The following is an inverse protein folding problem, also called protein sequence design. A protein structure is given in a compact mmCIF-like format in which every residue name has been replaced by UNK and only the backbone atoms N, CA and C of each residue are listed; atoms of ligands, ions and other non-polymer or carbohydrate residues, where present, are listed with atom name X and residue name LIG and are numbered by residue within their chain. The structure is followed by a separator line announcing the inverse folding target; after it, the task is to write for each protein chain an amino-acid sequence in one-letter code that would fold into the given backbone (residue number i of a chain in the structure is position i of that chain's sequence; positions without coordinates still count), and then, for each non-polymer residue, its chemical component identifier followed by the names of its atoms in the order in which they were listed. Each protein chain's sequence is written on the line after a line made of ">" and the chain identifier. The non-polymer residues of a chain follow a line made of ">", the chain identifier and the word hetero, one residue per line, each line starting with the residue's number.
data_IF_900648288559
#
_entry.id   IF_900648288559
#
_cell.length_a   1.000
_cell.length_b   1.000
_cell.length_c   1.000
_cell.angle_alpha   90.00
_cell.angle_beta   90.00
_cell.angle_gamma   90.00
#
_symmetry.space_group_name_H-M   'P 1'
#
loop_
_entity.id
_entity.type
_entity.pdbx_description
1 polymer ?
2 non-polymer ?
3 non-polymer ?
4 water ?
#
# COMPACT_ATOMS: atom_id res chain seq x y z
N UNK A 1 14.36 -26.54 3.26
CA UNK A 1 14.20 -26.35 1.82
C UNK A 1 15.07 -25.20 1.32
N UNK A 2 15.26 -25.14 0.01
CA UNK A 2 16.12 -24.15 -0.63
C UNK A 2 15.44 -23.53 -1.83
N UNK A 3 15.68 -22.24 -2.05
CA UNK A 3 15.20 -21.55 -3.24
C UNK A 3 15.95 -22.07 -4.46
N UNK A 4 15.19 -22.44 -5.51
CA UNK A 4 15.79 -22.99 -6.73
C UNK A 4 15.76 -22.02 -7.92
N UNK A 5 14.67 -21.26 -8.04
CA UNK A 5 14.49 -20.36 -9.20
C UNK A 5 13.73 -19.11 -8.79
N UNK A 6 14.06 -17.99 -9.45
CA UNK A 6 13.24 -16.79 -9.33
C UNK A 6 12.56 -16.59 -10.67
N UNK A 7 11.26 -16.37 -10.64
CA UNK A 7 10.50 -16.16 -11.85
C UNK A 7 9.80 -14.82 -11.75
N UNK A 8 9.89 -14.02 -12.81
CA UNK A 8 9.15 -12.77 -12.85
C UNK A 8 8.11 -12.86 -13.97
N UNK A 9 6.94 -12.27 -13.74
CA UNK A 9 5.83 -12.30 -14.69
C UNK A 9 5.29 -10.89 -14.91
N UNK A 10 5.10 -10.51 -16.17
CA UNK A 10 4.45 -9.25 -16.50
C UNK A 10 3.33 -9.50 -17.51
N UNK A 11 2.37 -8.58 -17.56
CA UNK A 11 1.30 -8.65 -18.55
C UNK A 11 1.24 -7.32 -19.30
N UNK A 12 1.16 -7.38 -20.63
CA UNK A 12 1.20 -6.18 -21.45
C UNK A 12 -0.01 -5.28 -21.22
N UNK A 13 -1.10 -5.88 -20.77
CA UNK A 13 -2.35 -5.17 -20.54
C UNK A 13 -2.35 -4.35 -19.25
N UNK A 14 -1.43 -4.64 -18.34
CA UNK A 14 -1.30 -3.91 -17.09
C UNK A 14 0.18 -3.63 -16.82
N UNK A 15 0.72 -2.61 -17.46
CA UNK A 15 2.17 -2.44 -17.51
C UNK A 15 2.84 -2.10 -16.18
N UNK A 16 2.07 -1.62 -15.21
CA UNK A 16 2.67 -1.25 -13.93
C UNK A 16 2.91 -2.44 -13.00
N UNK A 17 2.28 -3.57 -13.30
CA UNK A 17 2.33 -4.72 -12.39
C UNK A 17 3.51 -5.66 -12.64
N UNK A 18 4.07 -6.18 -11.56
CA UNK A 18 5.11 -7.20 -11.63
C UNK A 18 4.86 -8.27 -10.60
N UNK A 19 4.91 -9.54 -11.00
CA UNK A 19 4.85 -10.64 -10.04
C UNK A 19 6.21 -11.32 -9.93
N UNK A 20 6.53 -11.75 -8.71
CA UNK A 20 7.77 -12.46 -8.44
C UNK A 20 7.40 -13.80 -7.85
N UNK A 21 7.85 -14.87 -8.48
CA UNK A 21 7.57 -16.22 -7.98
C UNK A 21 8.85 -16.89 -7.51
N UNK A 22 8.84 -17.35 -6.27
CA UNK A 22 10.00 -17.97 -5.68
C UNK A 22 9.77 -19.47 -5.61
N UNK A 23 10.53 -20.21 -6.41
CA UNK A 23 10.40 -21.66 -6.46
C UNK A 23 11.37 -22.31 -5.47
N UNK A 24 10.98 -23.45 -4.93
CA UNK A 24 11.82 -24.16 -3.97
C UNK A 24 12.05 -25.61 -4.40
N UNK A 25 12.99 -26.28 -3.77
CA UNK A 25 13.28 -27.67 -4.10
C UNK A 25 12.24 -28.62 -3.53
N UNK A 26 11.30 -28.07 -2.77
CA UNK A 26 10.20 -28.87 -2.23
C UNK A 26 8.90 -28.67 -3.02
N UNK A 27 8.98 -27.86 -4.07
CA UNK A 27 7.84 -27.68 -4.95
C UNK A 27 6.86 -26.65 -4.41
N UNK A 28 7.24 -25.97 -3.33
CA UNK A 28 6.43 -24.89 -2.79
C UNK A 28 6.84 -23.59 -3.45
N UNK A 29 5.91 -22.95 -4.15
CA UNK A 29 6.19 -21.71 -4.85
C UNK A 29 5.50 -20.54 -4.17
N UNK A 30 6.25 -19.48 -3.88
CA UNK A 30 5.69 -18.32 -3.23
C UNK A 30 5.39 -17.23 -4.26
N UNK A 31 4.31 -16.48 -4.04
CA UNK A 31 3.91 -15.41 -4.94
C UNK A 31 4.03 -14.03 -4.30
N UNK A 32 4.74 -13.12 -4.97
CA UNK A 32 4.85 -11.74 -4.54
C UNK A 32 4.49 -10.79 -5.66
N UNK A 33 4.39 -9.50 -5.36
CA UNK A 33 3.88 -8.54 -6.33
C UNK A 33 4.36 -7.16 -5.96
N UNK A 34 4.58 -6.31 -6.95
CA UNK A 34 4.81 -4.89 -6.70
C UNK A 34 4.27 -4.07 -7.88
N UNK A 35 4.36 -2.75 -7.78
CA UNK A 35 3.68 -1.88 -8.73
C UNK A 35 4.60 -0.70 -9.05
N UNK A 36 4.59 -0.28 -10.32
CA UNK A 36 5.42 0.80 -10.90
C UNK A 36 6.81 0.34 -11.33
N UNK A 37 7.18 0.73 -12.53
CA UNK A 37 8.51 0.44 -13.05
C UNK A 37 8.76 -1.05 -13.15
N UNK A 38 7.77 -1.76 -13.70
CA UNK A 38 7.82 -3.22 -13.71
C UNK A 38 9.04 -3.76 -14.42
N UNK A 39 9.40 -3.18 -15.57
CA UNK A 39 10.56 -3.69 -16.28
C UNK A 39 11.85 -3.46 -15.50
N UNK A 40 11.95 -2.28 -14.89
CA UNK A 40 13.12 -1.94 -14.09
C UNK A 40 13.27 -2.86 -12.87
N UNK A 41 12.18 -3.04 -12.15
CA UNK A 41 12.21 -3.92 -10.98
C UNK A 41 12.53 -5.35 -11.42
N UNK A 42 11.97 -5.77 -12.55
CA UNK A 42 12.25 -7.12 -13.06
C UNK A 42 13.74 -7.30 -13.32
N UNK A 43 14.36 -6.32 -13.97
CA UNK A 43 15.81 -6.39 -14.20
C UNK A 43 16.58 -6.55 -12.89
N UNK A 44 16.17 -5.79 -11.87
CA UNK A 44 16.80 -5.82 -10.55
C UNK A 44 16.65 -7.19 -9.92
N UNK A 45 15.45 -7.77 -10.03
CA UNK A 45 15.22 -9.07 -9.41
C UNK A 45 16.23 -10.11 -9.91
N UNK A 46 16.51 -10.08 -11.21
CA UNK A 46 17.43 -11.05 -11.80
C UNK A 46 18.90 -10.65 -11.66
N UNK A 47 19.19 -9.35 -11.67
CA UNK A 47 20.56 -8.86 -11.60
C UNK A 47 21.10 -8.92 -10.17
N UNK A 48 20.25 -8.60 -9.20
CA UNK A 48 20.68 -8.42 -7.83
C UNK A 48 20.15 -9.48 -6.86
N UNK A 49 18.85 -9.72 -6.85
CA UNK A 49 18.29 -10.66 -5.86
C UNK A 49 18.68 -12.11 -6.16
N UNK A 50 18.49 -12.55 -7.41
CA UNK A 50 18.74 -13.93 -7.79
C UNK A 50 20.11 -14.49 -7.36
N UNK A 51 21.22 -13.81 -7.71
CA UNK A 51 22.51 -14.41 -7.30
C UNK A 51 22.70 -14.44 -5.78
N UNK A 52 21.91 -13.66 -5.05
CA UNK A 52 22.02 -13.61 -3.59
C UNK A 52 21.12 -14.63 -2.89
N UNK A 53 20.08 -15.09 -3.57
CA UNK A 53 19.09 -15.93 -2.89
C UNK A 53 18.94 -17.36 -3.44
N UNK A 54 19.39 -17.62 -4.68
CA UNK A 54 19.36 -18.98 -5.17
C UNK A 54 20.22 -19.87 -4.26
N UNK A 55 19.65 -20.98 -3.80
CA UNK A 55 20.34 -21.87 -2.89
C UNK A 55 20.10 -21.59 -1.41
N UNK A 56 19.45 -20.48 -1.10
CA UNK A 56 19.20 -20.08 0.29
C UNK A 56 17.89 -20.64 0.86
N UNK A 57 17.85 -20.74 2.19
CA UNK A 57 16.67 -21.22 2.90
C UNK A 57 15.66 -20.08 2.96
N UNK A 58 14.48 -20.25 2.34
CA UNK A 58 13.50 -19.15 2.30
C UNK A 58 12.84 -18.87 3.64
N UNK A 59 12.93 -19.81 4.58
CA UNK A 59 12.29 -19.62 5.87
C UNK A 59 13.03 -18.62 6.77
N UNK A 60 14.28 -18.30 6.41
CA UNK A 60 15.02 -17.29 7.17
C UNK A 60 14.62 -15.89 6.66
N UNK A 61 13.36 -15.54 6.89
CA UNK A 61 12.76 -14.34 6.32
C UNK A 61 13.45 -13.05 6.77
N UNK A 62 13.63 -12.88 8.08
CA UNK A 62 14.26 -11.67 8.59
C UNK A 62 15.69 -11.54 8.07
N UNK A 63 16.40 -12.66 8.00
CA UNK A 63 17.78 -12.65 7.52
C UNK A 63 17.84 -12.28 6.05
N UNK A 64 16.97 -12.89 5.23
CA UNK A 64 16.96 -12.56 3.80
C UNK A 64 16.60 -11.09 3.58
N UNK A 65 15.71 -10.54 4.39
CA UNK A 65 15.37 -9.12 4.27
C UNK A 65 16.62 -8.28 4.53
N UNK A 66 17.35 -8.63 5.58
CA UNK A 66 18.58 -7.93 5.94
C UNK A 66 19.61 -8.03 4.81
N UNK A 67 19.76 -9.22 4.24
CA UNK A 67 20.77 -9.49 3.22
C UNK A 67 20.52 -8.77 1.89
N UNK A 68 19.30 -8.28 1.67
CA UNK A 68 18.99 -7.59 0.43
C UNK A 68 19.01 -6.06 0.54
N UNK A 69 19.22 -5.55 1.75
CA UNK A 69 19.31 -4.10 1.93
C UNK A 69 20.54 -3.60 1.17
N UNK A 70 20.34 -2.60 0.31
CA UNK A 70 21.42 -2.15 -0.55
C UNK A 70 22.35 -1.14 0.09
N UNK A 71 23.60 -1.11 -0.39
CA UNK A 71 24.52 -0.04 -0.02
C UNK A 71 23.94 1.31 -0.46
N UNK A 72 23.32 1.30 -1.63
CA UNK A 72 22.57 2.45 -2.14
C UNK A 72 21.09 2.11 -2.27
N UNK A 73 20.24 3.13 -2.28
CA UNK A 73 18.82 2.90 -2.57
C UNK A 73 17.97 2.43 -1.40
N UNK A 74 18.56 2.43 -0.21
CA UNK A 74 17.85 2.02 0.99
C UNK A 74 16.97 3.18 1.48
N UNK A 75 16.12 2.87 2.47
CA UNK A 75 15.22 3.85 3.08
C UNK A 75 14.51 4.66 1.98
N UNK A 76 13.93 3.94 1.04
CA UNK A 76 13.27 4.59 -0.08
C UNK A 76 12.23 3.64 -0.63
N UNK A 77 11.48 4.13 -1.61
CA UNK A 77 10.51 3.29 -2.30
C UNK A 77 10.96 3.06 -3.75
N UNK A 78 12.29 3.08 -3.94
CA UNK A 78 12.88 2.95 -5.27
C UNK A 78 12.84 1.53 -5.78
N UNK A 79 13.38 1.32 -6.98
CA UNK A 79 13.24 0.04 -7.68
C UNK A 79 13.77 -1.12 -6.88
N UNK A 80 14.92 -0.94 -6.26
CA UNK A 80 15.55 -2.00 -5.46
C UNK A 80 14.61 -2.42 -4.35
N UNK A 81 14.04 -1.45 -3.63
CA UNK A 81 13.17 -1.76 -2.51
C UNK A 81 11.87 -2.42 -2.98
N UNK A 82 11.34 -1.96 -4.10
CA UNK A 82 10.14 -2.59 -4.64
C UNK A 82 10.39 -4.05 -4.97
N UNK A 83 11.55 -4.35 -5.57
CA UNK A 83 11.94 -5.72 -5.87
C UNK A 83 12.07 -6.54 -4.60
N UNK A 84 12.78 -5.99 -3.62
CA UNK A 84 12.94 -6.67 -2.33
C UNK A 84 11.61 -6.97 -1.66
N UNK A 85 10.67 -6.05 -1.82
CA UNK A 85 9.37 -6.13 -1.14
C UNK A 85 8.53 -7.23 -1.76
N UNK A 86 8.53 -7.28 -3.08
CA UNK A 86 7.80 -8.33 -3.79
C UNK A 86 8.36 -9.69 -3.38
N UNK A 87 9.67 -9.79 -3.31
CA UNK A 87 10.33 -11.04 -2.91
C UNK A 87 9.92 -11.43 -1.49
N UNK A 88 9.90 -10.44 -0.58
CA UNK A 88 9.54 -10.70 0.81
C UNK A 88 8.11 -11.25 0.92
N UNK A 89 7.18 -10.68 0.15
CA UNK A 89 5.80 -11.18 0.15
C UNK A 89 5.77 -12.65 -0.26
N UNK A 90 6.56 -13.00 -1.26
CA UNK A 90 6.62 -14.40 -1.72
C UNK A 90 7.17 -15.31 -0.62
N UNK A 91 8.13 -14.82 0.16
CA UNK A 91 8.66 -15.62 1.25
C UNK A 91 7.58 -15.91 2.29
N UNK A 92 6.75 -14.92 2.58
CA UNK A 92 5.67 -15.14 3.54
C UNK A 92 4.64 -16.14 3.01
N UNK A 93 4.40 -16.09 1.71
CA UNK A 93 3.52 -17.06 1.06
C UNK A 93 4.09 -18.47 1.23
N UNK A 94 5.40 -18.63 1.00
CA UNK A 94 6.05 -19.94 1.19
C UNK A 94 5.92 -20.41 2.64
N UNK A 95 6.17 -19.50 3.58
CA UNK A 95 6.15 -19.82 5.01
C UNK A 95 4.75 -20.33 5.36
N UNK A 96 3.74 -19.62 4.87
CA UNK A 96 2.36 -20.04 5.07
C UNK A 96 2.05 -21.43 4.52
N UNK A 97 2.50 -21.68 3.29
CA UNK A 97 2.24 -22.96 2.66
C UNK A 97 2.96 -24.10 3.39
N UNK A 98 4.17 -23.82 3.87
CA UNK A 98 4.98 -24.82 4.55
C UNK A 98 4.38 -25.21 5.91
N UNK A 99 3.67 -24.27 6.53
CA UNK A 99 3.08 -24.50 7.85
C UNK A 99 1.57 -24.72 7.77
N UNK A 100 1.01 -24.63 6.56
CA UNK A 100 -0.44 -24.72 6.37
C UNK A 100 -1.19 -23.67 7.19
N UNK A 101 -0.64 -22.46 7.22
CA UNK A 101 -1.24 -21.35 7.96
C UNK A 101 -1.41 -20.14 7.08
N UNK A 102 -2.51 -19.39 7.27
CA UNK A 102 -2.67 -18.11 6.59
C UNK A 102 -1.59 -17.14 7.08
N UNK A 103 -1.16 -16.23 6.22
CA UNK A 103 -0.16 -15.23 6.61
C UNK A 103 -0.57 -14.46 7.88
N UNK A 104 -1.84 -14.10 8.00
CA UNK A 104 -2.32 -13.38 9.19
C UNK A 104 -1.99 -14.12 10.47
N UNK A 105 -2.09 -15.45 10.43
CA UNK A 105 -1.74 -16.25 11.60
C UNK A 105 -0.25 -16.18 11.89
N UNK A 106 0.57 -16.27 10.85
CA UNK A 106 2.02 -16.25 11.03
C UNK A 106 2.54 -14.90 11.53
N UNK A 107 1.75 -13.85 11.32
CA UNK A 107 2.10 -12.53 11.82
C UNK A 107 1.83 -12.39 13.32
N UNK A 108 1.07 -13.33 13.87
CA UNK A 108 0.72 -13.26 15.28
C UNK A 108 -0.76 -13.48 15.56
N UNK A 109 -1.53 -13.89 14.55
CA UNK A 109 -2.92 -14.26 14.77
C UNK A 109 -3.93 -13.33 14.14
N UNK A 110 -5.14 -13.83 13.94
CA UNK A 110 -6.22 -12.98 13.47
C UNK A 110 -6.76 -12.17 14.63
N UNK A 111 -6.33 -10.93 14.76
CA UNK A 111 -6.86 -10.06 15.81
C UNK A 111 -8.30 -9.64 15.50
N UNK A 112 -8.66 -9.70 14.22
CA UNK A 112 -10.03 -9.52 13.78
C UNK A 112 -10.26 -10.45 12.59
N UNK A 113 -11.50 -10.81 12.30
CA UNK A 113 -11.77 -11.73 11.19
C UNK A 113 -12.07 -10.96 9.90
N UNK A 114 -12.38 -9.68 10.05
CA UNK A 114 -12.63 -8.81 8.91
C UNK A 114 -12.32 -7.38 9.34
N UNK A 115 -12.13 -6.49 8.38
CA UNK A 115 -11.84 -5.10 8.73
C UNK A 115 -12.59 -4.15 7.82
N UNK A 116 -12.93 -2.99 8.35
CA UNK A 116 -13.61 -1.96 7.58
C UNK A 116 -12.77 -1.59 6.35
N UNK A 117 -13.44 -1.36 5.22
CA UNK A 117 -12.73 -0.93 4.01
C UNK A 117 -13.10 0.50 3.64
N UNK A 118 -12.29 1.12 2.77
CA UNK A 118 -12.70 2.38 2.12
C UNK A 118 -12.42 2.32 0.63
N UNK A 119 -13.15 3.12 -0.15
CA UNK A 119 -12.96 3.17 -1.59
C UNK A 119 -12.46 4.54 -2.01
N UNK A 120 -11.81 4.61 -3.17
CA UNK A 120 -11.38 5.89 -3.72
C UNK A 120 -12.34 6.43 -4.78
N UNK A 155 -19.88 12.05 -10.13
CA UNK A 155 -20.61 12.94 -9.23
C UNK A 155 -20.48 12.49 -7.79
N UNK A 156 -19.69 13.23 -7.02
CA UNK A 156 -19.28 12.85 -5.66
C UNK A 156 -20.44 12.55 -4.71
N UNK A 157 -21.53 13.31 -4.81
CA UNK A 157 -22.67 13.07 -3.94
C UNK A 157 -23.37 11.74 -4.25
N UNK A 158 -23.47 11.37 -5.53
CA UNK A 158 -24.09 10.10 -5.90
C UNK A 158 -23.20 8.92 -5.50
N UNK A 159 -21.89 9.09 -5.67
CA UNK A 159 -20.94 8.08 -5.26
C UNK A 159 -21.09 7.83 -3.76
N UNK A 160 -21.15 8.91 -3.00
CA UNK A 160 -21.30 8.82 -1.54
C UNK A 160 -22.55 8.02 -1.13
N UNK A 161 -23.69 8.34 -1.74
CA UNK A 161 -24.94 7.62 -1.49
C UNK A 161 -24.77 6.14 -1.79
N UNK A 162 -24.17 5.85 -2.93
CA UNK A 162 -24.01 4.48 -3.39
C UNK A 162 -23.12 3.68 -2.42
N UNK A 163 -22.02 4.28 -2.02
CA UNK A 163 -21.12 3.63 -1.07
C UNK A 163 -21.81 3.31 0.24
N UNK A 164 -22.56 4.27 0.79
CA UNK A 164 -23.26 4.06 2.06
C UNK A 164 -24.25 2.90 1.99
N UNK A 165 -24.94 2.81 0.86
CA UNK A 165 -25.94 1.75 0.71
C UNK A 165 -25.27 0.38 0.67
N UNK A 166 -24.01 0.36 0.26
CA UNK A 166 -23.24 -0.88 0.27
C UNK A 166 -22.48 -1.07 1.57
N UNK A 167 -22.76 -0.21 2.54
CA UNK A 167 -22.17 -0.33 3.86
C UNK A 167 -20.77 0.24 3.99
N UNK A 168 -20.34 0.99 2.99
CA UNK A 168 -19.01 1.59 3.02
C UNK A 168 -19.14 3.03 3.53
N UNK A 169 -18.40 3.37 4.58
CA UNK A 169 -18.62 4.66 5.25
C UNK A 169 -17.40 5.55 5.23
N UNK A 170 -16.50 5.28 4.28
CA UNK A 170 -15.34 6.15 4.08
C UNK A 170 -15.00 6.19 2.61
N UNK A 171 -14.60 7.35 2.12
CA UNK A 171 -14.21 7.52 0.72
C UNK A 171 -13.05 8.48 0.64
N UNK A 172 -12.13 8.22 -0.30
CA UNK A 172 -10.96 9.08 -0.47
C UNK A 172 -11.00 9.76 -1.84
N UNK A 173 -10.78 11.07 -1.86
CA UNK A 173 -10.85 11.83 -3.12
C UNK A 173 -9.62 12.72 -3.25
N UNK A 174 -9.33 13.16 -4.47
CA UNK A 174 -8.16 14.02 -4.69
C UNK A 174 -8.48 15.15 -5.66
N UNK A 175 -9.37 16.06 -5.23
CA UNK A 175 -9.85 17.08 -6.16
C UNK A 175 -8.88 18.24 -6.36
N UNK A 176 -7.74 18.24 -5.68
CA UNK A 176 -6.78 19.35 -5.80
C UNK A 176 -5.66 19.06 -6.80
N UNK A 177 -5.62 17.85 -7.33
CA UNK A 177 -4.52 17.46 -8.21
C UNK A 177 -4.46 18.28 -9.49
N UNK A 178 -5.60 18.59 -10.08
CA UNK A 178 -5.61 19.38 -11.31
C UNK A 178 -5.02 20.77 -11.07
N UNK A 179 -5.41 21.39 -9.96
CA UNK A 179 -4.86 22.69 -9.60
C UNK A 179 -3.35 22.60 -9.37
N UNK A 180 -2.90 21.53 -8.73
CA UNK A 180 -1.46 21.37 -8.46
C UNK A 180 -0.67 21.33 -9.75
N UNK A 181 -1.15 20.57 -10.74
CA UNK A 181 -0.43 20.41 -11.99
C UNK A 181 -0.24 21.73 -12.73
N UNK A 182 -1.21 22.63 -12.56
CA UNK A 182 -1.17 23.92 -13.23
C UNK A 182 0.02 24.79 -12.80
N UNK A 183 0.43 24.67 -11.53
CA UNK A 183 1.46 25.55 -10.99
C UNK A 183 2.62 24.76 -10.40
N UNK A 184 2.67 23.47 -10.72
CA UNK A 184 3.63 22.54 -10.11
C UNK A 184 3.60 22.66 -8.59
N UNK A 185 2.41 22.91 -8.05
CA UNK A 185 2.21 22.87 -6.62
C UNK A 185 2.71 24.09 -5.84
N UNK A 186 3.05 25.17 -6.53
CA UNK A 186 3.57 26.35 -5.84
C UNK A 186 2.48 27.33 -5.41
N UNK A 187 1.29 27.20 -6.01
CA UNK A 187 0.27 28.21 -5.85
C UNK A 187 -1.12 27.68 -6.20
N UNK A 188 -2.13 28.14 -5.46
CA UNK A 188 -3.50 27.89 -5.86
C UNK A 188 -4.28 29.18 -5.73
N UNK A 189 -4.99 29.56 -6.78
CA UNK A 189 -5.79 30.78 -6.75
C UNK A 189 -7.00 30.50 -5.87
N UNK A 190 -7.54 31.55 -5.25
CA UNK A 190 -8.74 31.35 -4.43
C UNK A 190 -9.93 30.81 -5.24
N UNK A 191 -10.12 31.30 -6.48
CA UNK A 191 -11.20 30.68 -7.27
C UNK A 191 -10.97 29.20 -7.54
N UNK A 192 -9.72 28.78 -7.81
CA UNK A 192 -9.45 27.36 -8.02
C UNK A 192 -9.62 26.54 -6.74
N UNK A 193 -9.26 27.15 -5.61
CA UNK A 193 -9.46 26.51 -4.32
C UNK A 193 -10.96 26.29 -4.09
N UNK A 194 -11.75 27.35 -4.27
CA UNK A 194 -13.19 27.26 -4.10
C UNK A 194 -13.80 26.16 -4.99
N UNK A 195 -13.35 26.08 -6.24
CA UNK A 195 -13.83 25.04 -7.15
C UNK A 195 -13.51 23.64 -6.62
N UNK A 196 -12.33 23.48 -6.03
CA UNK A 196 -11.90 22.16 -5.57
C UNK A 196 -12.61 21.76 -4.27
N UNK A 197 -13.24 22.71 -3.60
CA UNK A 197 -13.99 22.43 -2.38
C UNK A 197 -15.40 21.92 -2.69
N UNK A 198 -15.87 22.16 -3.90
CA UNK A 198 -17.24 21.78 -4.28
C UNK A 198 -17.64 20.30 -4.04
N UNK A 199 -16.73 19.35 -4.34
CA UNK A 199 -17.09 17.95 -4.05
C UNK A 199 -17.38 17.72 -2.57
N UNK A 200 -16.66 18.42 -1.69
CA UNK A 200 -16.88 18.25 -0.26
C UNK A 200 -18.26 18.76 0.11
N UNK A 201 -18.62 19.92 -0.44
CA UNK A 201 -19.93 20.51 -0.22
C UNK A 201 -21.02 19.57 -0.70
N UNK A 202 -20.81 18.98 -1.87
CA UNK A 202 -21.78 18.05 -2.46
C UNK A 202 -21.98 16.80 -1.60
N UNK A 203 -20.88 16.24 -1.12
CA UNK A 203 -20.93 15.04 -0.29
C UNK A 203 -21.67 15.33 1.02
N UNK A 204 -21.30 16.42 1.70
CA UNK A 204 -21.96 16.79 2.94
C UNK A 204 -23.45 17.09 2.75
N UNK A 205 -23.80 17.75 1.65
CA UNK A 205 -25.22 18.03 1.39
C UNK A 205 -26.02 16.74 1.20
N UNK A 206 -25.39 15.75 0.58
CA UNK A 206 -26.06 14.50 0.24
C UNK A 206 -26.20 13.55 1.44
N UNK A 207 -25.11 13.34 2.17
CA UNK A 207 -25.08 12.31 3.19
C UNK A 207 -24.70 12.82 4.59
N UNK A 208 -24.45 14.11 4.72
CA UNK A 208 -24.13 14.70 6.00
C UNK A 208 -22.92 14.04 6.66
N UNK A 209 -23.05 13.74 7.95
CA UNK A 209 -21.94 13.24 8.75
C UNK A 209 -21.74 11.73 8.64
N UNK A 210 -22.49 11.08 7.76
CA UNK A 210 -22.46 9.61 7.69
C UNK A 210 -21.24 9.04 6.99
N UNK A 211 -20.50 9.89 6.29
CA UNK A 211 -19.37 9.47 5.47
C UNK A 211 -18.08 10.13 5.95
N UNK A 212 -17.05 9.33 6.24
CA UNK A 212 -15.72 9.89 6.48
C UNK A 212 -15.13 10.26 5.12
N UNK A 213 -14.55 11.44 5.01
CA UNK A 213 -13.94 11.87 3.74
C UNK A 213 -12.46 12.02 3.92
N UNK A 214 -11.70 11.18 3.25
CA UNK A 214 -10.26 11.29 3.27
C UNK A 214 -9.80 12.07 2.06
N UNK A 215 -8.78 12.90 2.26
CA UNK A 215 -8.27 13.71 1.16
C UNK A 215 -6.86 13.27 0.82
N UNK A 216 -6.65 12.92 -0.44
CA UNK A 216 -5.33 12.57 -0.94
C UNK A 216 -4.77 13.76 -1.74
N UNK A 217 -3.49 14.08 -1.53
CA UNK A 217 -2.83 15.18 -2.24
C UNK A 217 -1.69 14.70 -3.13
N UNK A 218 -1.36 13.42 -3.03
CA UNK A 218 -0.32 12.83 -3.88
C UNK A 218 1.01 13.58 -3.87
N UNK A 219 1.35 14.19 -2.73
CA UNK A 219 2.61 14.91 -2.54
C UNK A 219 2.85 15.98 -3.61
N UNK A 220 1.77 16.60 -4.09
CA UNK A 220 1.89 17.49 -5.22
C UNK A 220 2.14 18.95 -4.86
N UNK A 221 2.07 19.29 -3.58
CA UNK A 221 2.08 20.70 -3.17
C UNK A 221 3.31 21.07 -2.38
N UNK A 222 3.74 22.31 -2.54
CA UNK A 222 4.72 22.91 -1.64
C UNK A 222 4.02 23.29 -0.33
N UNK A 223 4.83 23.71 0.66
CA UNK A 223 4.33 23.85 2.03
C UNK A 223 3.25 24.92 2.17
N UNK A 224 3.50 26.10 1.63
CA UNK A 224 2.56 27.20 1.82
C UNK A 224 1.15 26.94 1.23
N UNK A 225 1.06 26.58 -0.06
CA UNK A 225 -0.28 26.25 -0.56
C UNK A 225 -0.91 25.04 0.13
N UNK A 226 -0.09 24.06 0.53
CA UNK A 226 -0.63 22.93 1.30
C UNK A 226 -1.31 23.43 2.57
N UNK A 227 -0.66 24.34 3.29
CA UNK A 227 -1.23 24.91 4.51
C UNK A 227 -2.51 25.70 4.22
N UNK A 228 -2.50 26.46 3.13
CA UNK A 228 -3.66 27.25 2.74
C UNK A 228 -4.87 26.35 2.44
N UNK A 229 -4.62 25.27 1.69
CA UNK A 229 -5.66 24.30 1.39
C UNK A 229 -6.17 23.62 2.65
N UNK A 230 -5.25 23.22 3.53
CA UNK A 230 -5.63 22.56 4.79
C UNK A 230 -6.60 23.42 5.59
N UNK A 231 -6.29 24.70 5.74
CA UNK A 231 -7.16 25.59 6.50
C UNK A 231 -8.53 25.69 5.85
N UNK A 232 -8.55 25.76 4.52
CA UNK A 232 -9.80 25.92 3.81
C UNK A 232 -10.71 24.69 3.93
N UNK A 233 -10.13 23.54 4.26
CA UNK A 233 -10.90 22.31 4.37
C UNK A 233 -11.60 22.18 5.73
N UNK A 234 -11.28 23.07 6.66
CA UNK A 234 -11.85 23.03 8.00
C UNK A 234 -13.38 22.80 8.09
N UNK A 235 -14.19 23.52 7.28
CA UNK A 235 -15.65 23.38 7.44
C UNK A 235 -16.17 21.99 7.09
N UNK A 236 -15.37 21.18 6.42
CA UNK A 236 -15.87 19.93 5.85
C UNK A 236 -15.58 18.69 6.67
N UNK A 237 -14.92 18.87 7.81
CA UNK A 237 -14.70 17.79 8.78
C UNK A 237 -14.04 16.59 8.10
N UNK A 238 -12.94 16.86 7.41
CA UNK A 238 -12.18 15.81 6.72
C UNK A 238 -11.53 14.85 7.71
N UNK A 239 -11.36 13.60 7.28
CA UNK A 239 -10.89 12.54 8.17
C UNK A 239 -9.37 12.48 8.27
N UNK A 240 -8.70 12.59 7.13
CA UNK A 240 -7.25 12.68 7.10
C UNK A 240 -6.77 13.41 5.86
N UNK A 241 -5.57 13.97 5.93
CA UNK A 241 -4.96 14.68 4.81
C UNK A 241 -3.70 13.92 4.43
N UNK A 242 -3.75 13.23 3.30
CA UNK A 242 -2.72 12.27 2.95
C UNK A 242 -1.70 12.87 2.00
N UNK A 243 -0.43 12.72 2.34
CA UNK A 243 0.69 13.22 1.54
C UNK A 243 0.49 14.67 1.08
N UNK A 244 0.30 15.59 2.03
CA UNK A 244 0.01 16.98 1.65
C UNK A 244 1.20 17.66 0.98
N UNK A 245 2.42 17.21 1.29
CA UNK A 245 3.65 17.70 0.66
C UNK A 245 4.54 16.51 0.34
N UNK A 246 5.63 16.76 -0.38
CA UNK A 246 6.60 15.69 -0.66
C UNK A 246 7.20 15.18 0.65
N UNK A 247 7.38 13.86 0.76
CA UNK A 247 7.86 13.27 2.02
C UNK A 247 9.37 13.12 2.03
N UNK A 248 10.09 14.16 1.62
CA UNK A 248 11.54 14.07 1.54
C UNK A 248 12.33 14.76 2.65
N UNK A 249 11.73 15.74 3.32
CA UNK A 249 12.32 16.32 4.52
C UNK A 249 11.17 16.38 5.51
N UNK A 250 11.07 15.36 6.34
CA UNK A 250 9.86 15.18 7.13
C UNK A 250 9.65 16.24 8.20
N UNK A 251 10.71 16.94 8.60
CA UNK A 251 10.55 17.98 9.62
C UNK A 251 9.58 19.07 9.19
N UNK A 252 9.42 19.26 7.87
CA UNK A 252 8.45 20.24 7.37
C UNK A 252 7.01 19.92 7.78
N UNK A 253 6.73 18.66 8.12
CA UNK A 253 5.38 18.28 8.51
C UNK A 253 4.91 18.96 9.79
N UNK A 254 5.84 19.40 10.65
CA UNK A 254 5.41 20.12 11.86
C UNK A 254 4.69 21.42 11.50
N UNK A 255 5.14 22.09 10.44
CA UNK A 255 4.51 23.34 9.99
C UNK A 255 3.07 23.05 9.56
N UNK A 256 2.88 21.92 8.88
CA UNK A 256 1.57 21.56 8.37
C UNK A 256 0.62 21.14 9.49
N UNK A 257 1.12 20.34 10.43
CA UNK A 257 0.31 19.86 11.54
C UNK A 257 -0.20 21.01 12.41
N UNK A 258 0.56 22.11 12.45
CA UNK A 258 0.17 23.26 13.28
C UNK A 258 -1.11 23.94 12.77
N UNK A 259 -1.46 23.72 11.51
CA UNK A 259 -2.63 24.40 10.96
C UNK A 259 -3.69 23.44 10.43
N UNK A 260 -3.33 22.18 10.26
CA UNK A 260 -4.26 21.25 9.63
C UNK A 260 -5.42 20.85 10.55
N UNK A 261 -6.65 20.89 10.03
CA UNK A 261 -7.82 20.49 10.83
C UNK A 261 -7.99 18.96 10.91
N UNK A 262 -7.18 18.24 10.15
CA UNK A 262 -7.23 16.79 10.12
C UNK A 262 -5.82 16.23 10.31
N UNK A 263 -5.71 15.02 10.86
CA UNK A 263 -4.38 14.43 11.01
C UNK A 263 -3.71 14.14 9.65
N UNK A 264 -2.39 14.17 9.66
CA UNK A 264 -1.60 13.87 8.49
C UNK A 264 -1.60 12.36 8.27
N UNK A 265 -1.87 11.95 7.04
CA UNK A 265 -1.75 10.56 6.67
C UNK A 265 -0.47 10.47 5.83
N UNK A 266 0.49 9.67 6.29
CA UNK A 266 1.79 9.57 5.66
C UNK A 266 2.44 8.23 6.01
N UNK A 267 3.12 7.56 5.07
CA UNK A 267 3.05 7.84 3.63
C UNK A 267 3.39 6.56 2.90
N UNK A 268 2.58 6.21 1.91
CA UNK A 268 2.85 5.08 1.03
C UNK A 268 4.18 5.26 0.27
N UNK A 269 4.66 6.50 0.16
CA UNK A 269 5.91 6.76 -0.56
C UNK A 269 7.20 6.53 0.26
N UNK A 270 7.05 6.26 1.56
CA UNK A 270 8.18 6.05 2.46
C UNK A 270 8.57 4.58 2.58
N UNK A 271 9.86 4.30 2.65
CA UNK A 271 10.34 2.93 2.79
C UNK A 271 11.22 2.68 4.00
N UNK A 272 11.03 1.49 4.58
CA UNK A 272 11.78 0.95 5.73
C UNK A 272 11.32 1.54 7.06
N UNK A 273 11.54 0.79 8.13
CA UNK A 273 11.12 1.27 9.43
C UNK A 273 11.88 2.51 9.85
N UNK A 274 13.05 2.74 9.24
CA UNK A 274 13.85 3.93 9.54
C UNK A 274 13.20 5.24 9.06
N UNK A 275 12.56 5.20 7.90
CA UNK A 275 11.81 6.36 7.44
C UNK A 275 10.65 6.61 8.39
N UNK A 276 10.04 5.53 8.89
CA UNK A 276 8.90 5.69 9.79
C UNK A 276 9.31 6.12 11.19
N UNK A 277 10.51 5.72 11.62
CA UNK A 277 11.07 6.30 12.84
C UNK A 277 11.20 7.81 12.65
N UNK A 278 11.75 8.23 11.52
CA UNK A 278 11.89 9.67 11.27
C UNK A 278 10.54 10.39 11.29
N UNK A 279 9.51 9.79 10.68
CA UNK A 279 8.18 10.36 10.67
C UNK A 279 7.63 10.48 12.09
N UNK A 280 7.77 9.42 12.88
CA UNK A 280 7.24 9.42 14.24
C UNK A 280 7.93 10.46 15.11
N UNK A 281 9.23 10.64 14.90
CA UNK A 281 10.01 11.57 15.71
C UNK A 281 9.74 13.04 15.41
N UNK A 282 9.03 13.32 14.32
CA UNK A 282 8.64 14.72 14.04
C UNK A 282 7.66 15.24 15.05
N UNK A 283 6.91 14.33 15.66
CA UNK A 283 5.82 14.71 16.54
C UNK A 283 4.58 15.19 15.78
N UNK A 284 4.56 14.98 14.47
CA UNK A 284 3.44 15.39 13.61
C UNK A 284 2.74 14.21 12.96
N UNK A 285 3.18 12.99 13.26
CA UNK A 285 2.60 11.82 12.62
C UNK A 285 1.15 11.65 12.99
N UNK A 286 0.37 11.16 12.03
CA UNK A 286 -1.03 10.87 12.26
C UNK A 286 -1.36 9.44 11.89
N UNK A 287 -2.11 9.26 10.81
CA UNK A 287 -2.39 7.90 10.35
C UNK A 287 -1.15 7.43 9.61
N UNK A 288 -0.61 6.28 10.00
CA UNK A 288 0.61 5.76 9.39
C UNK A 288 0.25 4.92 8.16
N UNK A 289 0.58 5.44 6.97
CA UNK A 289 0.28 4.73 5.73
C UNK A 289 1.54 4.07 5.24
N UNK A 290 1.38 2.91 4.63
CA UNK A 290 2.51 2.24 4.02
C UNK A 290 1.97 1.39 2.89
N UNK A 291 2.83 1.03 1.95
CA UNK A 291 2.47 0.05 0.94
C UNK A 291 3.47 -1.07 1.08
N UNK A 292 2.98 -2.28 1.34
CA UNK A 292 3.87 -3.40 1.64
C UNK A 292 4.81 -3.72 0.48
N UNK A 293 4.41 -3.38 -0.74
CA UNK A 293 5.25 -3.68 -1.91
C UNK A 293 6.21 -2.53 -2.23
N UNK A 294 6.13 -1.44 -1.45
CA UNK A 294 6.98 -0.27 -1.65
C UNK A 294 7.87 0.02 -0.44
N UNK A 295 7.63 -0.65 0.69
CA UNK A 295 8.28 -0.23 1.94
C UNK A 295 9.27 -1.23 2.51
N UNK A 296 9.42 -2.37 1.85
CA UNK A 296 10.28 -3.42 2.38
C UNK A 296 9.56 -4.71 2.69
N UNK A 297 8.32 -4.84 2.25
CA UNK A 297 7.59 -6.10 2.39
C UNK A 297 6.78 -6.21 3.67
N UNK A 298 6.13 -7.36 3.86
CA UNK A 298 5.44 -7.64 5.11
C UNK A 298 6.40 -7.56 6.28
N UNK A 299 7.66 -7.94 6.03
CA UNK A 299 8.68 -7.90 7.08
C UNK A 299 8.87 -6.48 7.67
N UNK A 300 9.07 -5.48 6.81
CA UNK A 300 9.19 -4.11 7.34
C UNK A 300 7.83 -3.60 7.80
N UNK A 301 6.77 -3.92 7.05
CA UNK A 301 5.43 -3.41 7.37
C UNK A 301 4.94 -3.81 8.76
N UNK A 302 5.17 -5.08 9.13
CA UNK A 302 4.67 -5.56 10.41
C UNK A 302 5.39 -4.83 11.55
N UNK A 303 6.65 -4.49 11.31
CA UNK A 303 7.44 -3.80 12.33
C UNK A 303 7.07 -2.33 12.40
N UNK A 304 6.80 -1.71 11.24
CA UNK A 304 6.32 -0.33 11.22
C UNK A 304 5.00 -0.23 11.99
N UNK A 305 4.11 -1.20 11.76
CA UNK A 305 2.82 -1.17 12.45
C UNK A 305 2.97 -1.26 13.98
N UNK A 306 3.82 -2.16 14.47
CA UNK A 306 3.96 -2.32 15.91
C UNK A 306 4.60 -1.07 16.51
N UNK A 307 5.47 -0.42 15.76
CA UNK A 307 6.10 0.82 16.23
C UNK A 307 5.10 1.95 16.29
N UNK A 308 4.27 2.07 15.26
CA UNK A 308 3.22 3.09 15.25
C UNK A 308 2.30 2.94 16.46
N UNK A 309 2.03 1.69 16.86
CA UNK A 309 1.17 1.45 18.02
C UNK A 309 1.78 2.01 19.31
N UNK A 310 3.11 2.00 19.39
CA UNK A 310 3.81 2.56 20.54
C UNK A 310 3.58 4.06 20.63
N UNK A 311 3.32 4.69 19.48
CA UNK A 311 2.94 6.11 19.43
C UNK A 311 1.43 6.36 19.51
N UNK A 312 0.66 5.30 19.79
CA UNK A 312 -0.80 5.36 19.87
C UNK A 312 -1.45 5.80 18.57
N UNK A 313 -0.84 5.42 17.45
CA UNK A 313 -1.32 5.78 16.13
C UNK A 313 -1.74 4.54 15.38
N UNK A 314 -2.62 4.70 14.40
CA UNK A 314 -3.13 3.58 13.62
C UNK A 314 -2.33 3.41 12.33
N UNK A 315 -2.51 2.26 11.68
CA UNK A 315 -1.90 2.00 10.39
C UNK A 315 -3.00 1.73 9.36
N UNK A 316 -2.74 2.10 8.11
CA UNK A 316 -3.69 1.87 7.02
C UNK A 316 -2.94 1.46 5.77
N UNK A 317 -2.84 0.14 5.52
CA UNK A 317 -2.03 -0.32 4.38
C UNK A 317 -2.65 0.04 3.04
N UNK A 318 -1.80 0.52 2.13
CA UNK A 318 -2.22 1.00 0.82
C UNK A 318 -2.60 -0.17 -0.08
N UNK A 319 -3.71 -0.08 -0.97
CA UNK A 319 -3.91 -0.99 -2.07
C UNK A 319 -4.10 -0.20 -3.32
N UNK A 320 -5.26 -0.64 -4.03
CA UNK A 320 -5.74 -0.31 -5.38
C UNK A 320 -4.60 -0.43 -6.34
N UNK A 321 -3.73 -1.32 -6.12
CA UNK A 321 -2.74 -1.66 -7.13
C UNK A 321 -3.06 -3.03 -7.67
N UNK A 322 -2.31 -4.05 -7.27
CA UNK A 322 -2.62 -5.40 -7.73
C UNK A 322 -3.31 -6.25 -6.68
N UNK A 323 -3.83 -7.42 -7.09
CA UNK A 323 -4.60 -8.30 -6.21
C UNK A 323 -3.75 -8.92 -5.10
N UNK A 324 -2.48 -9.22 -5.39
CA UNK A 324 -1.63 -9.83 -4.37
C UNK A 324 -1.33 -8.83 -3.26
N UNK A 325 -1.08 -7.57 -3.62
CA UNK A 325 -0.86 -6.56 -2.60
C UNK A 325 -2.11 -6.31 -1.76
N UNK A 326 -3.28 -6.28 -2.41
CA UNK A 326 -4.53 -6.16 -1.66
C UNK A 326 -4.67 -7.32 -0.67
N UNK A 327 -4.42 -8.53 -1.14
CA UNK A 327 -4.56 -9.69 -0.28
C UNK A 327 -3.56 -9.70 0.87
N UNK A 328 -2.28 -9.51 0.57
CA UNK A 328 -1.27 -9.52 1.63
C UNK A 328 -1.49 -8.37 2.62
N UNK A 329 -1.98 -7.23 2.12
CA UNK A 329 -2.27 -6.11 3.00
C UNK A 329 -3.41 -6.45 3.93
N UNK A 330 -4.38 -7.19 3.41
CA UNK A 330 -5.53 -7.59 4.22
C UNK A 330 -5.08 -8.54 5.34
N UNK A 331 -4.16 -9.45 5.04
CA UNK A 331 -3.56 -10.30 6.09
C UNK A 331 -2.94 -9.45 7.19
N UNK A 332 -2.17 -8.44 6.80
CA UNK A 332 -1.57 -7.55 7.79
C UNK A 332 -2.64 -6.82 8.60
N UNK A 333 -3.67 -6.33 7.92
CA UNK A 333 -4.75 -5.59 8.56
C UNK A 333 -5.59 -6.44 9.50
N UNK A 334 -5.64 -7.75 9.27
CA UNK A 334 -6.39 -8.59 10.19
C UNK A 334 -5.56 -8.92 11.42
N UNK A 335 -4.23 -8.86 11.27
CA UNK A 335 -3.36 -9.13 12.41
C UNK A 335 -3.07 -7.91 13.28
N UNK A 336 -2.67 -6.82 12.65
CA UNK A 336 -2.18 -5.67 13.42
C UNK A 336 -3.28 -5.05 14.30
N UNK A 337 -3.07 -5.05 15.63
CA UNK A 337 -4.16 -4.50 16.46
C UNK A 337 -4.49 -3.06 16.12
N UNK A 338 -3.52 -2.31 15.61
CA UNK A 338 -3.76 -0.91 15.27
C UNK A 338 -4.10 -0.66 13.81
N UNK A 339 -4.45 -1.70 13.06
CA UNK A 339 -4.96 -1.47 11.70
C UNK A 339 -6.34 -0.81 11.75
N UNK A 340 -6.48 0.31 11.06
CA UNK A 340 -7.69 1.13 11.13
C UNK A 340 -8.69 0.78 10.04
N UNK A 341 -8.20 0.72 8.81
CA UNK A 341 -9.02 0.40 7.65
C UNK A 341 -8.12 -0.26 6.61
N UNK A 342 -8.71 -1.03 5.73
CA UNK A 342 -8.00 -1.59 4.59
C UNK A 342 -8.62 -1.09 3.29
N UNK A 343 -7.91 -0.20 2.61
CA UNK A 343 -8.34 0.35 1.32
C UNK A 343 -8.61 -0.78 0.32
N UNK A 344 -9.64 -0.62 -0.52
CA UNK A 344 -9.87 -1.58 -1.59
C UNK A 344 -10.48 -0.93 -2.83
N UNK A 345 -10.41 -1.64 -3.95
CA UNK A 345 -10.99 -1.22 -5.22
C UNK A 345 -12.49 -1.43 -5.18
N UNK A 346 -13.28 -0.50 -5.74
CA UNK A 346 -14.72 -0.71 -5.79
C UNK A 346 -15.08 -1.86 -6.73
N UNK A 352 -11.07 -7.31 -13.39
CA UNK A 352 -9.97 -8.03 -14.04
C UNK A 352 -9.03 -8.71 -13.04
N UNK A 353 -9.13 -8.33 -11.78
CA UNK A 353 -8.39 -9.00 -10.70
C UNK A 353 -8.67 -10.50 -10.79
N UNK A 354 -9.92 -10.84 -11.08
CA UNK A 354 -10.38 -12.23 -11.08
C UNK A 354 -9.74 -13.11 -12.15
N UNK A 355 -9.15 -12.48 -13.17
CA UNK A 355 -8.51 -13.24 -14.24
C UNK A 355 -7.01 -13.42 -14.02
N UNK A 356 -6.46 -12.71 -13.05
CA UNK A 356 -5.04 -12.78 -12.72
C UNK A 356 -4.74 -13.84 -11.66
N UNK A 357 -5.63 -13.97 -10.69
CA UNK A 357 -5.39 -14.87 -9.55
C UNK A 357 -6.55 -15.83 -9.32
N UNK A 358 -6.31 -16.85 -8.48
CA UNK A 358 -7.29 -17.93 -8.28
C UNK A 358 -8.38 -17.58 -7.29
N UNK A 359 -8.10 -16.63 -6.40
CA UNK A 359 -9.06 -16.23 -5.38
C UNK A 359 -8.75 -14.80 -4.94
N UNK A 360 -9.76 -14.14 -4.40
CA UNK A 360 -9.62 -12.72 -4.03
C UNK A 360 -10.15 -12.47 -2.63
N UNK A 361 -9.64 -11.43 -1.97
CA UNK A 361 -10.28 -11.00 -0.72
C UNK A 361 -11.75 -10.70 -1.00
N UNK A 362 -12.62 -10.97 -0.03
CA UNK A 362 -14.04 -10.71 -0.24
C UNK A 362 -14.50 -9.51 0.57
N UNK A 363 -15.29 -8.65 -0.05
CA UNK A 363 -15.91 -7.52 0.63
C UNK A 363 -17.39 -7.80 0.83
N UNK A 364 -17.85 -7.65 2.08
CA UNK A 364 -19.26 -7.85 2.40
C UNK A 364 -19.69 -6.80 3.40
N UNK A 365 -20.71 -6.02 3.04
CA UNK A 365 -21.21 -4.94 3.88
C UNK A 365 -20.12 -4.00 4.37
N UNK A 366 -19.23 -3.60 3.48
CA UNK A 366 -18.18 -2.65 3.81
C UNK A 366 -17.01 -3.20 4.61
N UNK A 367 -16.93 -4.52 4.75
CA UNK A 367 -15.83 -5.16 5.47
C UNK A 367 -15.09 -6.10 4.54
N UNK A 368 -13.77 -6.16 4.67
CA UNK A 368 -12.97 -7.03 3.81
C UNK A 368 -12.26 -8.11 4.64
N UNK A 369 -12.11 -9.30 4.05
CA UNK A 369 -11.38 -10.38 4.71
C UNK A 369 -10.55 -11.13 3.67
N UNK A 370 -9.65 -11.99 4.14
CA UNK A 370 -8.75 -12.71 3.25
C UNK A 370 -9.44 -13.91 2.63
N UNK A 371 -8.94 -14.36 1.46
CA UNK A 371 -9.46 -15.63 0.94
C UNK A 371 -8.93 -16.75 1.81
N UNK A 372 -9.65 -17.88 1.87
CA UNK A 372 -9.24 -18.96 2.78
C UNK A 372 -7.98 -19.68 2.29
N UNK A 373 -7.26 -20.31 3.21
CA UNK A 373 -6.13 -21.14 2.81
C UNK A 373 -4.78 -20.70 3.34
N UNK A 374 -3.77 -21.53 3.13
CA UNK A 374 -2.42 -21.26 3.62
C UNK A 374 -1.73 -20.16 2.80
N UNK A 375 -0.81 -19.45 3.44
CA UNK A 375 -0.09 -18.37 2.79
C UNK A 375 -1.03 -17.23 2.46
N UNK A 376 -0.94 -16.73 1.22
CA UNK A 376 -1.84 -15.67 0.78
C UNK A 376 -3.26 -16.17 0.66
N UNK A 377 -3.41 -17.42 0.21
CA UNK A 377 -4.72 -17.97 -0.09
C UNK A 377 -5.06 -17.74 -1.56
N UNK A 378 -4.02 -17.53 -2.37
CA UNK A 378 -4.20 -17.33 -3.80
C UNK A 378 -2.93 -17.70 -4.56
N UNK A 379 -3.08 -18.01 -5.84
CA UNK A 379 -1.95 -18.14 -6.76
C UNK A 379 -2.33 -17.51 -8.09
N UNK A 380 -1.35 -17.37 -8.98
CA UNK A 380 -1.66 -16.88 -10.33
C UNK A 380 -2.66 -17.81 -11.00
N UNK A 381 -3.62 -17.24 -11.72
CA UNK A 381 -4.67 -18.01 -12.38
C UNK A 381 -4.07 -18.92 -13.45
N UNK A 382 -4.57 -20.16 -13.53
CA UNK A 382 -4.06 -21.09 -14.55
C UNK A 382 -4.29 -20.60 -15.98
N UNK A 383 -5.34 -19.81 -16.20
CA UNK A 383 -5.70 -19.39 -17.56
C UNK A 383 -5.11 -18.02 -17.95
N UNK A 384 -4.09 -17.59 -17.23
CA UNK A 384 -3.57 -16.22 -17.40
C UNK A 384 -3.00 -15.94 -18.80
N UNK A 385 -2.36 -16.93 -19.41
CA UNK A 385 -1.67 -16.73 -20.69
C UNK A 385 -2.66 -16.68 -21.86
N UNK A 386 -3.94 -16.92 -21.56
CA UNK A 386 -4.96 -16.88 -22.59
C UNK A 386 -5.86 -15.64 -22.49
N UNK A 387 -5.85 -15.00 -21.33
CA UNK A 387 -6.57 -13.75 -21.14
C UNK A 387 -5.62 -12.59 -21.33
N UNK A 388 -4.36 -12.80 -20.96
CA UNK A 388 -3.36 -11.74 -21.02
C UNK A 388 -2.20 -12.05 -21.96
N UNK A 389 -1.41 -11.00 -22.24
CA UNK A 389 -0.18 -11.16 -23.01
C UNK A 389 0.95 -11.25 -22.00
N UNK A 390 1.42 -12.47 -21.75
CA UNK A 390 2.31 -12.73 -20.61
C UNK A 390 3.78 -12.84 -21.03
N UNK A 391 4.65 -12.21 -20.25
CA UNK A 391 6.09 -12.36 -20.43
C UNK A 391 6.69 -12.90 -19.13
N UNK A 392 7.52 -13.92 -19.23
CA UNK A 392 8.17 -14.46 -18.04
C UNK A 392 9.68 -14.46 -18.20
N UNK A 393 10.39 -14.30 -17.08
CA UNK A 393 11.83 -14.43 -17.09
C UNK A 393 12.27 -15.26 -15.89
N UNK A 394 13.28 -16.11 -16.07
CA UNK A 394 13.72 -16.99 -15.00
C UNK A 394 15.20 -16.83 -14.67
N UNK A 395 15.52 -16.96 -13.38
CA UNK A 395 16.91 -17.14 -12.95
C UNK A 395 17.01 -18.45 -12.19
N UNK A 396 18.10 -19.19 -12.40
CA UNK A 396 18.36 -20.39 -11.62
C UNK A 396 19.87 -20.53 -11.36
N UNK A 397 20.27 -21.66 -10.78
CA UNK A 397 21.68 -21.87 -10.45
C UNK A 397 22.59 -21.73 -11.66
N UNK A 398 22.09 -22.12 -12.83
CA UNK A 398 22.86 -22.07 -14.07
C UNK A 398 23.04 -20.67 -14.65
N UNK A 399 22.07 -19.79 -14.41
CA UNK A 399 22.07 -18.47 -15.05
C UNK A 399 22.75 -17.37 -14.22
N UNK A 400 22.83 -17.55 -12.91
CA UNK A 400 23.38 -16.51 -12.04
C UNK A 400 24.90 -16.39 -12.10
X LIG B 1 1.01 31.90 0.31
X LIG B 1 -0.10 32.09 1.16
X LIG B 1 0.58 30.97 -0.83
X LIG B 1 0.04 29.79 -0.28
X LIG B 1 1.75 30.65 -1.74
X LIG B 1 1.26 30.04 -2.92
X LIG C 1 10.28 25.22 8.32
#
# INVERSE_FOLDING_TARGET
>A
MKITKLETVRVAERTNLLWVLVHTDEGITGLGETFFGAETVETYVHEYIAPRVIGRDPLQIDLLAQDLVGYLGFRSSGAEVRGNSAFDIALWDIFGKATNQPIAQLLGGFSRREIRTYNTCAGTEYIKKATGQQTANYGLSGGKDYDDLNGFLHRADELAHSLLEDGITAMKIWPFDAAAEKTRGQYISMPDLKSALEPFEKIRKAVGDKMDIMVEFHSMWQLLPAMQIAKALTPYQTFWHEDPIKMDSLSSLTRYAAVSPAPISASETLGSRWAFRDLLETGAAGVVMLDISWCGGLSEARKIASMAEAWHLPVAPHNCTGPVVLCASTHLSLNAPNALVQESVRAFYKTWYRDLVTALPEVKNGMITVPPGAGLGMELHPDIEKTFTVSRRFSDAASI
>B hetero
1 GOL C1 O1 C2 O2 C3 O3
>C hetero
1 CL CL
#
